data_IF_187414554119
#
_entry.id   IF_187414554119
#
_cell.length_a   1.000
_cell.length_b   1.000
_cell.length_c   1.000
_cell.angle_alpha   90.00
_cell.angle_beta   90.00
_cell.angle_gamma   90.00
#
_symmetry.space_group_name_H-M   'P 1'
#
loop_
_entity.id
_entity.type
_entity.pdbx_description
1 polymer ?
#
# COMPACT_ATOMS: atom_id res chain seq x y z
N UNK A 1 -15.32 54.08 16.85
CA UNK A 1 -14.45 53.80 15.91
C UNK A 1 -13.69 52.89 15.84
N UNK A 2 -14.31 51.84 15.85
CA UNK A 2 -14.14 50.21 15.53
C UNK A 2 -15.27 49.96 14.51
N UNK A 3 -14.49 49.90 13.39
CA UNK A 3 -15.01 49.06 11.62
C UNK A 3 -14.27 48.82 10.83
N UNK A 4 -12.85 48.85 10.87
CA UNK A 4 -12.13 48.56 9.58
C UNK A 4 -10.74 47.75 9.83
N UNK A 5 -10.92 46.74 10.58
CA UNK A 5 -10.20 45.34 10.80
C UNK A 5 -10.86 43.76 10.17
N UNK A 6 -12.04 43.93 9.33
CA UNK A 6 -12.26 42.51 8.86
C UNK A 6 -11.86 42.26 7.61
N UNK A 7 -10.52 42.97 6.94
CA UNK A 7 -10.36 42.66 5.87
C UNK A 7 -9.91 40.94 5.72
N UNK A 8 -11.02 40.07 5.48
CA UNK A 8 -10.98 38.97 5.39
C UNK A 8 -10.13 38.76 3.84
N UNK A 9 -8.75 38.29 4.08
CA UNK A 9 -8.01 38.20 2.88
C UNK A 9 -8.33 36.77 2.47
N UNK A 10 -9.53 36.36 2.02
CA UNK A 10 -10.63 35.11 1.50
C UNK A 10 -9.71 35.19 -0.10
N UNK A 11 -8.08 35.21 -0.26
CA UNK A 11 -7.69 35.05 -1.96
C UNK A 11 -7.83 33.56 -1.36
N UNK A 12 -8.79 32.90 -2.16
CA UNK A 12 -8.65 31.86 -2.67
C UNK A 12 -7.84 31.02 -3.41
N UNK A 13 -7.20 30.65 -2.94
CA UNK A 13 -6.08 30.07 -4.11
C UNK A 13 -6.58 28.37 -4.82
N UNK A 14 -6.38 28.69 -5.59
CA UNK A 14 -7.28 27.68 -6.53
C UNK A 14 -7.16 26.26 -5.94
N UNK A 15 -7.61 25.43 -5.42
CA UNK A 15 -7.95 23.96 -5.33
C UNK A 15 -6.67 23.62 -6.46
N UNK A 16 -7.37 23.29 -7.69
CA UNK A 16 -7.46 23.08 -9.03
C UNK A 16 -5.74 23.30 -9.83
N UNK A 17 -5.16 22.54 -9.94
CA UNK A 17 -3.58 23.32 -10.72
C UNK A 17 -3.03 23.91 -9.35
N UNK A 18 -2.94 23.40 -8.50
CA UNK A 18 -2.15 24.20 -6.89
C UNK A 18 -0.97 22.71 -6.70
N UNK A 19 0.25 23.30 -6.50
CA UNK A 19 1.39 22.77 -6.47
C UNK A 19 0.81 21.38 -5.17
N UNK A 20 0.35 21.70 -4.19
CA UNK A 20 -0.59 20.41 -3.42
C UNK A 20 -0.59 19.55 -3.47
N UNK A 21 -2.00 19.99 -4.54
CA UNK A 21 -2.82 19.10 -5.65
C UNK A 21 -1.88 18.19 -6.67
N UNK A 22 -0.43 18.45 -7.09
CA UNK A 22 0.82 17.92 -8.39
C UNK A 22 1.33 17.02 -7.10
N UNK A 23 1.91 17.57 -5.63
CA UNK A 23 2.40 16.72 -5.03
C UNK A 23 1.42 15.47 -4.34
N UNK A 24 -0.08 15.32 -4.33
CA UNK A 24 -0.84 14.66 -3.80
C UNK A 24 -1.28 13.61 -4.88
N UNK A 25 -1.04 14.07 -6.04
CA UNK A 25 -1.22 13.24 -7.59
C UNK A 25 0.41 12.32 -7.59
N UNK A 26 1.91 12.80 -7.18
CA UNK A 26 2.85 12.51 -7.48
C UNK A 26 2.80 11.14 -6.09
N UNK A 27 2.28 11.69 -4.95
CA UNK A 27 2.31 10.48 -3.73
C UNK A 27 1.22 9.63 -4.58
N UNK A 28 0.02 9.70 -4.80
CA UNK A 28 -0.74 9.17 -5.31
C UNK A 28 0.11 7.89 -6.51
N UNK A 29 0.52 8.59 -7.53
CA UNK A 29 1.57 7.40 -8.02
C UNK A 29 2.19 6.55 -7.42
N UNK A 30 3.31 7.38 -6.25
CA UNK A 30 3.43 6.13 -5.48
C UNK A 30 3.27 5.23 -4.92
N UNK A 31 1.87 5.36 -4.17
CA UNK A 31 0.72 4.45 -3.63
C UNK A 31 0.54 3.59 -4.56
N UNK A 32 0.22 3.87 -5.56
CA UNK A 32 0.35 2.79 -6.91
C UNK A 32 0.90 1.79 -6.95
N UNK A 33 2.37 2.40 -6.81
CA UNK A 33 3.57 1.58 -7.38
C UNK A 33 3.87 0.90 -6.05
N UNK A 34 3.53 1.31 -4.83
CA UNK A 34 3.79 0.38 -3.88
C UNK A 34 2.93 -0.76 -3.66
N UNK A 35 1.80 -0.70 -4.10
CA UNK A 35 0.50 -1.16 -3.93
C UNK A 35 0.98 -2.48 -4.78
N UNK A 36 0.86 -2.26 -6.22
CA UNK A 36 1.40 -3.06 -7.27
C UNK A 36 3.22 -3.71 -7.16
N UNK A 37 3.80 -3.20 -6.24
CA UNK A 37 4.68 -4.05 -5.99
C UNK A 37 4.53 -4.78 -4.82
N UNK A 38 3.66 -4.65 -3.53
CA UNK A 38 3.13 -5.55 -3.02
C UNK A 38 2.37 -6.75 -3.31
N UNK A 39 1.48 -6.78 -3.99
CA UNK A 39 0.60 -7.91 -4.49
C UNK A 39 1.24 -8.51 -5.72
N UNK A 40 2.57 -7.66 -6.31
CA UNK A 40 3.35 -8.52 -7.79
C UNK A 40 3.21 -9.96 -7.13
N UNK A 41 3.95 -10.30 -5.92
CA UNK A 41 4.47 -11.34 -5.38
C UNK A 41 3.54 -12.43 -5.31
N UNK A 42 2.39 -12.03 -5.00
CA UNK A 42 1.23 -13.37 -5.25
C UNK A 42 0.74 -13.81 -5.86
N UNK A 43 0.56 -12.67 -7.00
CA UNK A 43 0.35 -13.10 -8.87
C UNK A 43 1.61 -13.80 -9.45
N UNK A 44 2.87 -13.95 -9.39
CA UNK A 44 3.83 -14.14 -9.49
C UNK A 44 4.49 -15.41 -8.98
N UNK A 45 3.53 -15.72 -7.67
CA UNK A 45 3.49 -16.84 -7.39
C UNK A 45 3.08 -18.09 -7.52
N UNK A 46 1.40 -17.55 -8.22
CA UNK A 46 0.61 -18.33 -9.16
C UNK A 46 1.32 -18.71 -10.74
N UNK A 47 1.91 -18.02 -11.22
CA UNK A 47 2.82 -18.32 -12.58
C UNK A 47 4.14 -18.65 -12.36
N UNK A 48 4.86 -18.94 -11.33
CA UNK A 48 6.19 -18.97 -11.35
C UNK A 48 6.54 -20.86 -10.88
N UNK A 49 5.08 -20.77 -9.89
CA UNK A 49 5.41 -22.26 -9.38
C UNK A 49 4.47 -23.18 -10.31
N UNK A 50 5.14 -24.40 -10.37
CA UNK A 50 4.22 -25.88 -10.67
C UNK A 50 3.44 -26.49 -9.40
N UNK A 51 2.10 -25.83 -9.94
CA UNK A 51 0.88 -26.51 -9.15
C UNK A 51 0.89 -27.74 -9.39
N UNK A 52 0.71 -28.55 -10.36
CA UNK A 52 0.65 -29.81 -10.77
C UNK A 52 2.15 -31.04 -9.83
N UNK A 53 2.80 -30.62 -10.47
CA UNK A 53 4.40 -31.22 -9.74
C UNK A 53 4.30 -31.39 -7.76
N UNK A 54 4.04 -30.08 -7.51
CA UNK A 54 3.71 -29.84 -5.82
C UNK A 54 2.54 -31.03 -5.72
N UNK A 55 1.13 -31.13 -6.48
CA UNK A 55 0.24 -31.47 -5.66
C UNK A 55 0.58 -33.54 -5.78
N UNK A 56 1.07 -33.83 -7.06
CA UNK A 56 1.83 -34.86 -6.99
C UNK A 56 2.95 -35.35 -6.50
N UNK A 57 3.73 -34.20 -5.83
CA UNK A 57 4.50 -34.87 -4.69
C UNK A 57 3.60 -34.80 -2.88
N UNK A 58 3.04 -33.86 -2.72
CA UNK A 58 2.15 -33.64 -1.64
C UNK A 58 1.11 -35.34 -1.53
N UNK A 59 0.85 -35.76 -2.47
CA UNK A 59 0.02 -37.13 -2.90
C UNK A 59 1.08 -38.60 -2.35
N UNK A 60 2.36 -38.34 -3.33
CA UNK A 60 2.92 -39.15 -2.68
C UNK A 60 3.62 -39.48 -1.38
N UNK A 61 3.88 -38.55 -0.87
CA UNK A 61 4.37 -37.90 0.38
C UNK A 61 3.37 -38.65 1.48
N UNK A 62 2.07 -38.64 1.46
CA UNK A 62 0.74 -38.93 1.68
C UNK A 62 0.39 -40.44 1.81
N UNK A 63 0.56 -41.05 0.72
CA UNK A 63 0.61 -42.02 0.34
C UNK A 63 2.20 -43.09 0.10
N UNK A 64 2.35 -43.33 1.55
CA UNK A 64 3.72 -44.52 1.37
C UNK A 64 2.72 -45.71 1.36
N UNK A 65 1.59 -46.32 0.18
CA UNK A 65 1.20 -47.43 -0.21
C UNK A 65 1.76 -48.13 -1.30
N UNK A 66 2.11 -49.36 -0.93
CA UNK A 66 2.74 -50.52 -1.50
C UNK A 66 2.48 -50.05 -3.41
N UNK A 67 3.67 -50.57 -4.09
CA UNK A 67 3.75 -49.93 -5.61
C UNK A 67 2.41 -51.17 -6.46
N UNK A 68 1.37 -50.79 -6.91
CA UNK A 68 1.00 -51.56 -7.11
C UNK A 68 1.03 -51.77 -8.59
N UNK A 69 2.03 -52.74 -9.36
CA UNK A 69 2.07 -53.39 -10.55
C UNK A 69 0.89 -53.52 -11.67
N UNK A 70 0.18 -52.32 -11.50
CA UNK A 70 -0.41 -52.28 -13.41
C UNK A 70 0.18 -51.27 -13.59
N UNK A 71 0.35 -51.42 -15.29
CA UNK A 71 1.06 -50.46 -15.59
C UNK A 71 0.65 -49.82 -16.61
N UNK A 72 -0.14 -49.31 -16.19
CA UNK A 72 -0.79 -47.95 -16.85
C UNK A 72 -0.66 -46.41 -15.81
N UNK A 73 0.20 -45.97 -16.76
CA UNK A 73 0.31 -44.15 -15.85
C UNK A 73 -0.83 -43.30 -15.72
N UNK A 74 -1.35 -42.95 -14.71
CA UNK A 74 -2.01 -42.07 -14.64
C UNK A 74 -2.07 -41.19 -16.01
N UNK A 75 -2.85 -40.70 -16.92
CA UNK A 75 -3.14 -39.94 -17.46
C UNK A 75 -3.72 -38.65 -16.58
N UNK A 76 -2.66 -38.09 -16.54
CA UNK A 76 -2.91 -36.33 -16.23
C UNK A 76 -3.60 -35.66 -17.56
N UNK A 77 -4.85 -35.19 -17.15
CA UNK A 77 -5.14 -34.03 -17.63
C UNK A 77 -4.21 -33.23 -17.92
N UNK A 78 -3.56 -32.51 -18.99
CA UNK A 78 -3.00 -31.60 -19.42
C UNK A 78 -3.85 -30.84 -19.77
N UNK A 79 -4.17 -30.01 -18.39
CA UNK A 79 -4.95 -28.32 -18.48
C UNK A 79 -3.71 -27.66 -19.80
N UNK A 80 -4.28 -26.89 -20.66
CA UNK A 80 -2.93 -26.26 -21.14
C UNK A 80 -3.14 -24.55 -20.47
N UNK A 81 -2.47 -25.06 -19.24
CA UNK A 81 -1.74 -24.38 -18.71
C UNK A 81 -0.33 -24.27 -18.22
N UNK A 82 0.60 -23.58 -18.92
CA UNK A 82 1.86 -23.26 -18.87
C UNK A 82 2.15 -23.27 -17.25
N UNK A 83 2.28 -24.32 -16.83
CA UNK A 83 2.85 -24.51 -15.50
C UNK A 83 4.41 -24.08 -15.02
N UNK A 84 4.15 -23.17 -13.84
CA UNK A 84 5.79 -22.56 -13.58
C UNK A 84 6.34 -23.37 -13.45
N UNK A 85 7.90 -22.95 -13.93
CA UNK A 85 9.20 -23.61 -13.73
C UNK A 85 9.65 -24.33 -11.86
N UNK A 86 9.45 -23.04 -11.02
CA UNK A 86 9.47 -23.45 -9.68
C UNK A 86 8.86 -24.94 -8.97
N UNK A 87 9.40 -25.62 -8.28
CA UNK A 87 8.53 -27.27 -7.51
C UNK A 87 8.92 -26.23 -6.18
N UNK A 88 7.99 -25.46 -5.29
CA UNK A 88 7.81 -25.30 -3.92
C UNK A 88 6.47 -25.67 -3.09
N UNK A 89 7.13 -26.25 -2.07
CA UNK A 89 5.87 -26.96 -1.10
C UNK A 89 5.14 -25.17 -0.96
N UNK A 90 3.21 -25.17 -0.49
CA UNK A 90 2.43 -24.87 -0.32
C UNK A 90 3.28 -23.76 0.93
N UNK A 91 3.89 -24.98 1.92
CA UNK A 91 4.36 -24.42 3.21
C UNK A 91 5.48 -23.24 2.78
N UNK A 92 6.27 -23.32 2.05
CA UNK A 92 7.46 -22.81 1.25
C UNK A 92 6.94 -21.53 0.72
N UNK A 93 5.86 -21.52 -0.06
CA UNK A 93 5.27 -20.36 -0.62
C UNK A 93 4.49 -19.31 0.42
N UNK A 94 3.70 -19.86 1.53
CA UNK A 94 3.47 -19.28 2.64
C UNK A 94 4.65 -18.60 3.43
N UNK A 95 5.75 -18.97 3.66
CA UNK A 95 6.55 -18.62 4.31
C UNK A 95 7.18 -16.88 3.91
N UNK A 96 7.49 -17.53 2.00
CA UNK A 96 7.87 -16.28 1.13
C UNK A 96 6.79 -14.83 1.25
N UNK A 97 5.61 -15.10 1.40
CA UNK A 97 4.41 -14.35 1.78
C UNK A 97 4.60 -13.82 2.67
N UNK A 98 5.05 -14.55 4.28
CA UNK A 98 4.76 -14.22 5.27
C UNK A 98 6.01 -13.48 5.41
N UNK A 99 7.18 -13.48 5.25
CA UNK A 99 8.79 -13.15 5.38
C UNK A 99 8.46 -11.57 4.83
N UNK A 100 7.41 -11.08 4.14
CA UNK A 100 7.30 -9.37 3.80
C UNK A 100 7.08 -8.50 4.84
N UNK A 101 6.09 -9.44 5.75
CA UNK A 101 5.57 -8.69 7.16
C UNK A 101 6.30 -8.73 8.05
N UNK A 102 7.18 -9.66 8.45
CA UNK A 102 8.20 -9.55 9.52
C UNK A 102 9.05 -8.25 9.44
N UNK A 103 9.55 -7.89 7.93
CA UNK A 103 10.02 -6.44 8.02
C UNK A 103 9.22 -5.61 8.29
N UNK A 104 7.89 -5.59 7.18
CA UNK A 104 6.86 -4.47 7.44
C UNK A 104 6.99 -4.14 9.14
N UNK A 105 6.47 -4.88 9.64
CA UNK A 105 5.75 -4.58 11.28
C UNK A 105 7.66 -3.45 11.75
N UNK A 106 8.95 -4.22 11.70
CA UNK A 106 9.64 -3.46 12.22
C UNK A 106 10.03 -2.09 12.17
N UNK A 107 9.69 -1.45 11.19
CA UNK A 107 9.98 -0.19 10.77
C UNK A 107 8.45 0.78 11.02
N UNK A 108 6.95 0.21 10.66
CA UNK A 108 6.00 1.21 11.56
C UNK A 108 6.62 2.04 12.23
N UNK A 109 6.48 1.87 13.78
CA UNK A 109 7.24 2.87 14.36
C UNK A 109 8.55 3.96 14.29
N UNK A 110 9.79 3.03 13.62
CA UNK A 110 11.11 4.01 13.62
C UNK A 110 10.75 4.96 12.80
N UNK A 111 10.27 4.27 11.67
CA UNK A 111 9.93 5.73 10.31
C UNK A 111 9.37 6.91 10.74
N UNK A 112 8.18 6.70 11.69
CA UNK A 112 7.60 8.10 12.32
C UNK A 112 8.53 9.08 12.71
N UNK A 113 9.54 8.56 13.39
CA UNK A 113 10.46 9.53 14.02
C UNK A 113 11.83 9.41 12.73
N UNK A 114 11.81 8.90 12.06
CA UNK A 114 13.02 8.99 11.05
C UNK A 114 11.93 9.95 9.95
N UNK A 115 11.14 10.08 9.60
CA UNK A 115 10.49 11.49 8.73
C UNK A 115 10.30 12.37 9.30
N UNK A 116 10.08 13.04 10.52
CA UNK A 116 9.90 13.45 11.11
C UNK A 116 11.33 14.69 11.13
N UNK A 117 12.75 13.58 11.56
CA UNK A 117 14.26 14.15 11.40
C UNK A 117 14.77 14.29 10.01
N UNK A 118 14.51 13.48 8.88
CA UNK A 118 15.30 13.53 7.80
C UNK A 118 14.03 13.80 6.71
N UNK A 119 13.45 13.93 7.00
CA UNK A 119 12.01 14.76 6.23
C UNK A 119 11.36 13.31 5.33
N UNK A 120 10.31 13.84 4.78
CA UNK A 120 9.47 13.17 3.84
C UNK A 120 10.02 12.53 2.30
N UNK A 121 10.81 13.27 1.71
CA UNK A 121 12.32 13.49 0.08
C UNK A 121 12.53 12.76 0.68
N UNK A 122 13.35 11.91 1.46
CA UNK A 122 14.74 11.20 1.59
C UNK A 122 14.24 9.42 2.08
N UNK A 123 12.84 9.35 3.07
CA UNK A 123 12.38 8.62 3.81
C UNK A 123 11.53 7.50 2.57
N UNK A 124 10.37 8.29 1.77
CA UNK A 124 9.31 7.78 0.93
C UNK A 124 10.18 7.64 -0.72
N UNK A 125 11.14 8.42 -0.68
CA UNK A 125 11.45 8.18 -2.21
C UNK A 125 12.82 6.60 -1.87
N UNK A 126 13.41 6.79 -0.97
CA UNK A 126 14.27 5.96 -0.42
C UNK A 126 13.57 4.59 -0.51
N UNK A 127 12.73 4.60 0.13
CA UNK A 127 11.86 3.62 0.60
C UNK A 127 11.35 2.62 -0.95
N UNK A 128 10.46 3.50 -2.15
CA UNK A 128 10.02 2.78 -3.28
C UNK A 128 11.83 2.56 -3.97
N UNK A 129 12.62 4.05 -3.63
CA UNK A 129 14.02 3.18 -4.76
C UNK A 129 14.29 1.15 -4.23
N UNK A 130 14.10 1.88 -3.03
CA UNK A 130 14.95 0.34 -1.81
C UNK A 130 14.16 -0.76 -2.37
N UNK A 131 12.99 -0.69 -2.74
CA UNK A 131 11.91 -1.68 -2.83
C UNK A 131 11.94 -2.65 -4.24
N UNK A 132 11.85 -1.19 -5.08
CA UNK A 132 11.84 -1.62 -6.50
C UNK A 132 13.02 -2.11 -6.87
N UNK A 133 14.19 -1.49 -6.41
CA UNK A 133 15.54 -2.48 -6.46
C UNK A 133 15.54 -3.97 -6.16
N UNK A 134 15.17 -4.10 -5.19
CA UNK A 134 14.69 -5.31 -4.45
C UNK A 134 14.23 -6.69 -4.94
N UNK A 135 12.75 -5.50 -5.79
CA UNK A 135 11.97 -6.52 -6.43
C UNK A 135 12.70 -6.62 -8.01
N UNK A 136 13.82 -6.10 -8.31
CA UNK A 136 14.36 -6.78 -9.52
C UNK A 136 15.11 -7.42 -9.58
N UNK A 137 15.56 -7.93 -8.51
CA UNK A 137 16.52 -8.80 -8.05
C UNK A 137 15.57 -10.45 -7.59
N UNK A 138 14.16 -10.09 -7.62
CA UNK A 138 12.99 -11.53 -7.11
C UNK A 138 13.67 -12.31 -8.48
N UNK A 139 13.77 -12.13 -9.49
CA UNK A 139 13.69 -13.45 -10.33
C UNK A 139 14.91 -13.96 -10.70
N UNK A 140 16.10 -13.27 -10.15
CA UNK A 140 17.51 -13.75 -10.60
C UNK A 140 17.62 -14.46 -8.77
N UNK A 141 16.77 -14.39 -7.89
CA UNK A 141 16.37 -15.52 -6.27
C UNK A 141 15.91 -16.32 -6.38
N UNK A 142 14.79 -16.50 -6.99
CA UNK A 142 14.27 -17.60 -7.23
C UNK A 142 14.28 -18.67 -8.02
N UNK A 143 15.46 -18.88 -8.84
CA UNK A 143 16.41 -19.80 -9.56
C UNK A 143 17.23 -20.29 -8.86
N UNK A 144 17.97 -19.22 -7.84
CA UNK A 144 18.61 -19.56 -7.02
C UNK A 144 18.21 -20.02 -5.41
N UNK A 145 17.46 -19.37 -4.55
CA UNK A 145 17.01 -20.31 -3.32
C UNK A 145 15.89 -19.60 -3.09
N UNK A 146 15.37 -20.00 -2.60
CA UNK A 146 13.87 -19.37 -2.26
C UNK A 146 14.04 -19.20 -0.59
N UNK A 147 14.82 -18.70 0.05
CA UNK A 147 15.80 -18.45 1.47
C UNK A 147 16.20 -16.46 0.42
N UNK A 148 17.16 -16.97 -0.63
CA UNK A 148 17.37 -15.40 -1.10
C UNK A 148 16.25 -15.01 -1.26
N UNK A 149 15.00 -15.30 -1.80
CA UNK A 149 13.71 -14.74 -2.44
C UNK A 149 12.82 -14.35 -0.87
N UNK A 150 13.58 -15.01 0.10
CA UNK A 150 12.48 -14.26 1.32
C UNK A 150 13.15 -13.34 2.03
N UNK A 151 14.58 -13.48 1.86
CA UNK A 151 15.12 -11.99 2.67
C UNK A 151 15.31 -11.31 1.51
N UNK A 152 14.75 -10.46 0.07
CA UNK A 152 14.59 -9.84 -0.35
C UNK A 152 13.12 -9.40 0.01
N UNK A 153 12.26 -10.37 0.14
CA UNK A 153 11.05 -9.94 0.60
C UNK A 153 10.85 -9.11 2.01
N UNK A 154 11.68 -9.96 2.83
CA UNK A 154 11.77 -9.12 4.26
C UNK A 154 12.71 -7.45 3.81
N UNK A 155 13.73 -7.24 2.65
CA UNK A 155 14.22 -6.31 2.75
C UNK A 155 13.01 -5.05 2.05
N UNK A 156 12.19 -5.44 1.06
CA UNK A 156 10.93 -4.91 0.77
C UNK A 156 10.24 -4.36 1.28
N UNK A 157 9.95 -5.47 2.65
CA UNK A 157 8.91 -5.22 3.73
C UNK A 157 9.34 -4.20 4.71
N UNK A 158 10.50 -3.91 4.87
CA UNK A 158 11.23 -3.14 5.72
C UNK A 158 11.28 -1.61 4.99
N UNK A 159 11.07 -1.69 3.99
CA UNK A 159 11.27 -0.62 2.84
C UNK A 159 10.14 0.29 2.69
N UNK A 160 8.84 -0.58 2.60
CA UNK A 160 7.60 -0.06 2.53
C UNK A 160 6.65 0.01 4.14
N UNK A 161 7.32 -0.34 5.34
CA UNK A 161 6.80 -0.34 6.23
C UNK A 161 7.16 1.57 6.73
N UNK A 162 7.81 1.92 5.95
CA UNK A 162 7.73 3.39 5.88
C UNK A 162 7.14 4.40 5.25
N UNK A 163 6.17 4.22 4.59
CA UNK A 163 5.27 4.77 3.75
C UNK A 163 4.10 5.30 4.38
N UNK A 164 3.77 4.87 5.08
CA UNK A 164 1.90 5.61 6.02
C UNK A 164 2.79 6.91 6.39
N UNK A 165 3.97 6.11 7.50
CA UNK A 165 3.81 7.35 8.38
C UNK A 165 4.46 8.79 7.62
N UNK A 166 5.02 8.31 6.69
CA UNK A 166 5.87 9.27 5.63
C UNK A 166 4.66 10.34 4.91
N UNK A 167 3.43 9.68 4.56
CA UNK A 167 2.43 10.14 4.47
C UNK A 167 1.87 11.08 5.46
N UNK A 168 1.57 10.88 6.67
CA UNK A 168 1.19 11.71 7.55
C UNK A 168 2.01 12.93 7.76
N UNK A 169 3.41 12.72 7.76
CA UNK A 169 4.37 13.80 7.68
C UNK A 169 4.20 14.85 6.29
N UNK A 170 4.24 13.92 5.13
CA UNK A 170 3.68 14.94 4.24
C UNK A 170 2.54 15.61 4.46
N UNK A 171 1.33 15.03 4.66
CA UNK A 171 -0.19 15.69 4.89
C UNK A 171 0.49 17.19 5.91
N UNK A 172 1.00 16.69 6.81
CA UNK A 172 1.67 17.21 8.22
C UNK A 172 2.29 18.82 7.72
N UNK A 173 2.83 18.60 6.50
CA UNK A 173 3.55 19.91 5.84
C UNK A 173 2.90 20.25 4.74
N UNK A 174 2.07 19.61 4.24
CA UNK A 174 1.88 20.33 2.67
C UNK A 174 -0.17 20.90 2.74
N UNK A 175 -0.90 20.23 3.87
CA UNK A 175 -2.56 20.05 3.53
C UNK A 175 -2.99 20.62 4.81
N UNK A 176 -3.15 21.98 4.08
CA UNK A 176 -4.18 22.86 5.30
C UNK A 176 -5.39 22.07 5.74
N UNK A 177 -5.68 22.36 7.29
CA UNK A 177 -6.50 21.85 8.30
C UNK A 177 -7.49 21.14 7.48
N UNK A 178 -8.55 21.89 6.79
CA UNK A 178 -9.48 21.76 5.83
C UNK A 178 -9.54 20.99 4.73
N UNK A 179 -8.31 20.55 4.03
CA UNK A 179 -8.28 20.34 3.34
C UNK A 179 -7.54 18.52 3.51
N UNK A 180 -7.31 18.70 4.58
CA UNK A 180 -6.20 17.04 4.81
C UNK A 180 -6.95 15.91 4.71
N UNK A 181 -8.06 15.77 4.89
CA UNK A 181 -8.82 14.69 4.75
C UNK A 181 -9.05 14.29 2.91
N UNK A 182 -9.06 15.45 2.47
CA UNK A 182 -9.82 15.04 1.11
C UNK A 182 -8.06 14.57 0.19
N UNK A 183 -7.28 15.10 0.77
CA UNK A 183 -5.92 15.18 0.23
C UNK A 183 -5.23 13.72 1.03
N UNK A 184 -5.37 13.08 2.14
CA UNK A 184 -5.31 11.82 2.35
C UNK A 184 -6.13 11.03 1.60
N UNK A 185 -7.50 10.87 1.34
CA UNK A 185 -8.62 9.91 0.82
C UNK A 185 -7.65 9.85 -0.51
N UNK A 186 -7.34 10.90 -1.70
CA UNK A 186 -7.00 11.18 -2.81
C UNK A 186 -5.52 10.24 -3.30
N UNK A 187 -4.81 10.89 -2.14
CA UNK A 187 -3.38 9.68 -1.88
C UNK A 187 -3.67 8.47 -1.66
N UNK A 188 -4.82 8.25 -0.58
CA UNK A 188 -4.40 6.60 -0.21
C UNK A 188 -5.23 5.83 -1.12
N UNK A 189 -6.17 6.89 -2.01
CA UNK A 189 -7.05 5.46 -3.60
C UNK A 189 -5.96 5.40 -4.62
N UNK A 190 -4.58 5.64 -4.42
CA UNK A 190 -3.42 4.96 -5.27
C UNK A 190 -3.76 4.04 -5.12
N UNK A 191 -3.66 3.33 -3.79
CA UNK A 191 -3.30 2.15 -3.13
C UNK A 191 -4.05 1.01 -3.81
N UNK A 192 -5.60 1.10 -4.08
CA UNK A 192 -6.23 0.51 -4.64
C UNK A 192 -6.38 0.13 -5.89
N UNK A 193 -5.93 1.41 -6.63
CA UNK A 193 -5.50 1.16 -8.07
C UNK A 193 -4.52 0.49 -8.15
N UNK A 194 -3.48 0.54 -7.80
CA UNK A 194 -2.26 -0.03 -7.76
C UNK A 194 -2.73 -1.30 -7.38
N UNK A 195 -3.33 -2.45 -6.74
CA UNK A 195 -3.47 -3.71 -6.55
C UNK A 195 -4.54 -3.90 -7.98
N UNK A 196 -5.87 -2.92 -8.38
CA UNK A 196 -6.55 -3.58 -9.50
C UNK A 196 -5.69 -3.34 -10.73
N UNK A 197 -4.97 -2.63 -11.20
CA UNK A 197 -3.76 -2.77 -12.12
C UNK A 197 -2.96 -3.63 -12.23
N UNK A 198 -2.61 -4.50 -11.13
CA UNK A 198 -1.55 -5.39 -11.09
C UNK A 198 -2.20 -6.68 -11.20
N UNK A 199 -3.59 -7.24 -10.31
CA UNK A 199 -4.75 -8.06 -10.70
C UNK A 199 -4.88 -7.98 -11.84
N UNK A 200 -5.28 -7.21 -12.64
CA UNK A 200 -5.89 -7.21 -14.45
C UNK A 200 -4.71 -7.40 -15.35
N UNK A 201 -3.85 -6.88 -15.15
CA UNK A 201 -2.78 -7.17 -16.39
C UNK A 201 -1.41 -7.90 -15.87
N UNK A 202 -1.18 -8.31 -14.17
CA UNK A 202 -0.15 -8.89 -13.82
C UNK A 202 -0.38 -10.67 -14.79
N UNK A 203 -1.40 -10.96 -14.67
CA UNK A 203 -1.73 -12.65 -15.41
C UNK A 203 -1.29 -12.52 -16.91
N UNK A 204 -1.97 -11.18 -17.50
CA UNK A 204 -1.05 -11.02 -19.07
C UNK A 204 0.26 -11.04 -19.04
N UNK A 205 0.81 -10.26 -17.96
CA UNK A 205 2.18 -10.20 -18.00
C UNK A 205 2.76 -11.53 -17.95
N UNK A 206 2.49 -12.52 -17.09
CA UNK A 206 2.88 -13.61 -16.53
C UNK A 206 2.86 -14.37 -18.06
N UNK A 207 2.26 -14.61 -18.96
CA UNK A 207 1.76 -15.11 -20.09
C UNK A 207 2.74 -15.01 -21.24
N UNK A 208 3.04 -13.47 -21.42
CA UNK A 208 4.14 -13.01 -22.75
C UNK A 208 5.40 -13.79 -22.38
N UNK A 209 5.56 -14.31 -23.64
CA UNK A 209 6.94 -15.28 -23.26
C UNK A 209 8.51 -14.23 -23.41
N UNK A 210 8.07 -13.42 -23.25
CA UNK A 210 9.30 -12.02 -23.10
C UNK A 210 9.80 -12.17 -21.70
N UNK A 211 11.29 -12.39 -21.74
CA UNK A 211 11.74 -12.51 -20.45
C UNK A 211 11.69 -13.61 -19.30
N UNK A 212 11.12 -14.86 -20.68
CA UNK A 212 10.82 -16.23 -19.60
C UNK A 212 9.65 -16.40 -18.92
N UNK A 213 8.47 -15.26 -19.27
CA UNK A 213 7.06 -15.18 -18.74
C UNK A 213 6.49 -14.55 -17.59
N UNK A 214 7.08 -15.12 -16.66
CA UNK A 214 6.72 -14.56 -15.19
C UNK A 214 7.60 -13.55 -14.62
N UNK A 215 8.78 -13.59 -14.65
CA UNK A 215 9.93 -12.61 -14.43
C UNK A 215 9.36 -11.04 -14.76
N UNK A 216 8.86 -10.82 -15.92
CA UNK A 216 8.53 -9.57 -16.49
C UNK A 216 7.46 -8.66 -15.22
N UNK A 217 6.94 -9.01 -14.66
CA UNK A 217 6.27 -8.99 -13.77
C UNK A 217 6.68 -7.72 -12.75
N UNK A 218 7.95 -8.77 -12.63
CA UNK A 218 9.06 -7.88 -11.14
C UNK A 218 10.04 -7.00 -12.19
N UNK A 219 10.15 -7.25 -12.91
CA UNK A 219 11.32 -6.26 -13.98
C UNK A 219 10.79 -4.83 -13.89
N UNK A 220 9.15 -4.93 -14.95
CA UNK A 220 8.30 -3.95 -15.13
C UNK A 220 7.89 -3.08 -13.87
N UNK A 221 7.38 -3.47 -12.74
CA UNK A 221 6.73 -3.11 -11.47
C UNK A 221 7.79 -2.41 -10.15
N UNK A 222 9.54 -3.23 -10.93
CA UNK A 222 10.54 -2.84 -10.05
C UNK A 222 11.59 -1.45 -10.92
N UNK A 223 11.12 -1.31 -12.01
CA UNK A 223 11.49 -0.03 -13.04
C UNK A 223 10.75 0.55 -13.27
N UNK A 224 9.29 0.95 -13.13
CA UNK A 224 8.39 2.15 -12.69
C UNK A 224 8.92 2.64 -11.84
N UNK A 225 8.87 1.74 -10.43
CA UNK A 225 8.97 2.31 -9.02
C UNK A 225 10.65 2.91 -9.35
N UNK A 226 11.53 2.11 -9.64
CA UNK A 226 13.16 2.79 -10.15
C UNK A 226 12.34 4.44 -10.43
N UNK A 227 11.99 4.74 -11.50
CA UNK A 227 11.83 5.80 -12.66
C UNK A 227 11.21 7.08 -11.46
N UNK A 228 10.02 6.30 -11.11
CA UNK A 228 9.00 7.28 -10.18
C UNK A 228 9.76 7.66 -8.83
N UNK A 229 10.89 6.81 -8.17
CA UNK A 229 11.67 7.12 -6.65
C UNK A 229 12.64 8.12 -7.37
N UNK A 230 13.33 8.54 -8.43
CA UNK A 230 14.57 9.16 -9.32
C UNK A 230 13.49 10.42 -9.24
N UNK A 231 12.04 10.22 -9.98
CA UNK A 231 11.12 11.65 -10.19
C UNK A 231 11.16 12.43 -8.88
N UNK A 232 10.40 11.37 -7.75
CA UNK A 232 10.58 11.95 -5.98
C UNK A 232 11.38 12.72 -5.83
N UNK A 233 12.61 11.77 -6.13
CA UNK A 233 13.91 12.73 -4.93
C UNK A 233 13.97 14.28 -5.90
N UNK A 234 13.74 14.52 -6.90
CA UNK A 234 14.09 15.28 -8.06
C UNK A 234 13.18 16.62 -7.75
N UNK A 235 11.87 16.26 -7.64
CA UNK A 235 10.58 17.19 -7.92
C UNK A 235 10.31 17.12 -6.17
N UNK A 236 9.93 16.51 -5.23
CA UNK A 236 9.55 16.86 -4.17
C UNK A 236 10.51 17.72 -3.29
N UNK A 237 9.91 18.62 -2.17
CA UNK A 237 10.70 19.22 -1.21
C UNK A 237 9.94 19.02 -0.13
N UNK A 238 10.69 18.65 1.16
CA UNK A 238 10.23 18.68 2.21
C UNK A 238 9.30 19.79 3.58
N UNK A 239 9.98 21.14 2.33
CA UNK A 239 9.09 22.04 3.08
C UNK A 239 8.46 22.88 1.83
N UNK A 240 7.29 23.19 2.34
CA UNK A 240 6.64 24.45 1.00
C UNK A 240 7.63 25.52 0.88
N UNK A 241 8.40 25.95 2.02
CA UNK A 241 9.37 27.32 2.09
C UNK A 241 10.31 26.97 0.82
N UNK A 242 10.81 25.61 0.87
CA UNK A 242 11.99 25.46 -0.38
C UNK A 242 11.71 25.24 -1.37
N UNK A 243 10.36 25.22 -2.37
CA UNK A 243 9.47 24.75 -3.25
C UNK A 243 10.24 25.65 -4.29
N UNK A 244 10.94 25.07 -5.35
CA UNK A 244 11.00 26.27 -6.48
C UNK A 244 9.74 26.69 -7.31
N UNK A 245 8.81 25.98 -7.47
CA UNK A 245 7.54 25.99 -8.57
C UNK A 245 6.26 26.14 -7.58
N UNK A 246 6.37 26.67 -6.21
CA UNK A 246 4.91 27.14 -5.54
C UNK A 246 4.77 28.77 -6.15
N UNK A 247 3.54 29.35 -6.16
CA UNK A 247 3.53 30.49 -6.01
C UNK A 247 3.82 31.46 -4.56
N UNK A 248 3.85 32.61 -4.58
CA UNK A 248 4.27 33.02 -3.50
C UNK A 248 2.49 33.12 -2.34
N UNK A 249 1.55 33.19 -3.54
CA UNK A 249 0.23 33.19 -2.68
C UNK A 249 0.29 31.77 -2.41
N UNK A 250 0.18 30.83 -3.08
CA UNK A 250 -0.02 29.65 -1.97
C UNK A 250 0.72 29.57 -1.40
N UNK A 251 1.76 29.51 -1.06
CA UNK A 251 2.87 29.32 -0.12
C UNK A 251 2.85 29.90 1.14
N UNK A 252 2.61 31.31 1.17
CA UNK A 252 1.59 31.96 2.49
C UNK A 252 0.73 31.39 3.07
N UNK A 253 -0.41 31.07 1.67
CA UNK A 253 -2.02 30.35 2.67
C UNK A 253 -1.18 28.85 3.62
N UNK A 254 -0.52 28.27 2.47
CA UNK A 254 -0.10 26.85 3.27
C UNK A 254 0.73 27.19 4.32
N UNK A 255 1.33 28.11 4.77
CA UNK A 255 2.47 28.12 6.01
C UNK A 255 1.62 29.29 7.04
N UNK A 256 0.46 29.52 6.26
CA UNK A 256 -0.68 30.21 7.88
C UNK A 256 -1.07 28.76 7.93
N UNK A 257 -2.17 28.19 7.89
CA UNK A 257 -2.98 27.03 7.91
C UNK A 257 -1.94 25.88 8.18
N UNK A 258 -0.74 25.41 8.42
CA UNK A 258 -0.54 24.25 8.56
C UNK A 258 0.59 24.17 9.50
N UNK A 259 0.61 22.98 10.40
CA UNK A 259 1.81 23.10 11.96
C UNK A 259 2.99 24.16 11.69
N UNK A 260 3.54 24.32 10.73
CA UNK A 260 4.96 25.30 10.03
C UNK A 260 4.40 26.59 11.02
N UNK A 261 3.26 27.01 11.50
CA UNK A 261 3.31 28.70 12.08
C UNK A 261 3.35 27.90 13.39
N UNK A 262 3.64 26.68 14.48
CA UNK A 262 4.25 26.47 15.41
C UNK A 262 5.33 26.10 15.60
N UNK A 263 6.24 25.92 14.40
CA UNK A 263 8.10 25.53 14.20
C UNK A 263 8.70 27.16 14.23
N UNK A 264 7.86 28.23 14.12
CA UNK A 264 8.58 29.79 13.79
C UNK A 264 8.63 30.11 14.91
N UNK A 265 8.34 29.76 16.34
CA UNK A 265 9.19 29.92 17.39
C UNK A 265 10.37 29.61 17.48
N UNK A 266 11.38 29.95 17.81
CA UNK A 266 13.01 29.98 17.76
C UNK A 266 13.39 28.71 18.48
N UNK A 267 12.54 28.24 19.23
CA UNK A 267 12.72 27.29 20.17
C UNK A 267 13.28 25.55 19.21
N UNK A 268 14.37 25.39 19.05
CA UNK A 268 14.88 23.87 18.69
C UNK A 268 14.75 23.16 20.09
N UNK A 269 13.01 22.98 20.53
CA UNK A 269 12.54 21.90 21.10
C UNK A 269 13.60 20.07 20.20
N UNK A 270 14.44 20.09 21.03
CA UNK A 270 14.63 18.57 20.53
C UNK A 270 13.41 17.74 20.84
N UNK A 271 13.22 16.88 19.61
CA UNK A 271 12.12 16.06 19.22
C UNK A 271 11.76 14.98 20.03
N UNK A 272 11.78 15.33 21.49
CA UNK A 272 11.63 14.15 22.26
C UNK A 272 9.90 14.02 22.40
N UNK A 273 9.97 12.84 21.24
CA UNK A 273 8.52 12.71 21.08
C UNK A 273 7.81 11.76 23.04
N UNK A 274 7.23 12.05 23.39
CA UNK A 274 6.55 11.41 24.44
C UNK A 274 5.71 10.09 24.65
N UNK A 275 6.80 8.86 24.35
CA UNK A 275 6.71 8.07 24.33
C UNK A 275 6.04 7.26 25.15
N UNK A 276 5.87 7.76 26.52
CA UNK A 276 5.35 6.98 27.64
C UNK A 276 4.11 7.58 27.97
N UNK A 277 3.71 8.87 27.53
CA UNK A 277 2.91 9.43 27.60
C UNK A 277 1.80 9.26 26.37
N UNK A 278 2.23 8.70 25.43
CA UNK A 278 1.51 8.17 24.56
C UNK A 278 1.08 6.62 24.34
N UNK A 279 1.94 5.95 25.22
CA UNK A 279 1.93 4.71 25.60
C UNK A 279 1.08 4.61 26.78
N UNK A 280 0.88 5.22 27.97
CA UNK A 280 0.35 5.36 28.56
C UNK A 280 -1.28 6.10 28.50
N UNK A 281 -1.51 6.72 27.27
CA UNK A 281 -3.33 7.23 26.69
C UNK A 281 -4.18 6.54 26.69
N UNK A 282 -5.19 6.23 27.18
CA UNK A 282 -6.13 5.11 26.77
C UNK A 282 -6.53 5.60 25.61
N UNK A 283 -6.46 6.57 25.02
CA UNK A 283 -7.48 6.94 23.52
C UNK A 283 -6.17 5.99 22.29
N UNK A 284 -5.23 5.98 22.90
CA UNK A 284 -4.27 5.48 21.85
C UNK A 284 -4.24 4.09 22.06
N UNK A 285 -4.26 3.11 22.84
CA UNK A 285 -5.35 1.75 23.06
C UNK A 285 -6.03 1.64 22.77
N UNK A 286 -7.54 2.44 22.75
CA UNK A 286 -8.45 2.20 22.09
C UNK A 286 -8.66 2.42 20.39
N UNK A 287 -7.66 3.35 20.31
CA UNK A 287 -7.42 3.13 18.69
C UNK A 287 -6.20 2.06 17.91
N UNK A 288 -5.70 1.88 18.61
CA UNK A 288 -4.55 0.48 18.20
C UNK A 288 -5.91 -1.17 18.35
N UNK A 289 -6.74 -0.82 19.19
CA UNK A 289 -7.52 -2.48 19.29
C UNK A 289 -8.89 -2.07 18.13
N UNK A 290 -8.94 -1.20 18.09
CA UNK A 290 -10.32 -0.47 16.52
C UNK A 290 -9.32 -0.65 15.80
N UNK A 291 -8.14 -0.53 15.20
CA UNK A 291 -7.25 -0.55 14.21
C UNK A 291 -6.77 -2.09 14.40
N UNK A 292 -6.68 -2.62 14.96
CA UNK A 292 -6.60 -3.89 14.94
C UNK A 292 -7.43 -5.21 14.28
N UNK A 293 -8.73 -5.12 15.08
CA UNK A 293 -10.10 -5.78 14.91
C UNK A 293 -10.24 -5.50 13.53
N UNK A 294 -10.01 -3.82 12.78
CA UNK A 294 -10.71 -3.60 11.20
C UNK A 294 -9.98 -3.94 10.25
N UNK A 295 -8.47 -4.14 10.83
CA UNK A 295 -7.20 -4.83 9.58
C UNK A 295 -7.99 -6.44 9.32
N UNK A 296 -7.93 -6.96 11.00
CA UNK A 296 -8.57 -8.53 11.18
C UNK A 296 -9.70 -8.92 9.98
N UNK A 297 -10.50 -8.11 10.62
CA UNK A 297 -11.78 -7.86 9.02
C UNK A 297 -12.03 -8.11 8.15
N UNK A 298 -10.89 -7.55 7.67
CA UNK A 298 -10.93 -6.89 6.52
C UNK A 298 -9.99 -7.86 5.59
N UNK A 299 -9.14 -8.06 6.13
CA UNK A 299 -8.17 -9.16 5.72
C UNK A 299 -8.61 -10.74 5.90
N UNK A 300 -9.65 -11.01 6.87
CA UNK A 300 -10.07 -12.22 7.19
C UNK A 300 -11.31 -12.53 5.72
N UNK A 301 -12.02 -10.76 5.42
CA UNK A 301 -12.85 -11.37 4.35
C UNK A 301 -12.30 -11.20 3.01
N UNK A 302 -11.01 -10.46 3.07
CA UNK A 302 -10.11 -10.54 1.70
C UNK A 302 -9.42 -12.09 1.47
N UNK A 303 -9.29 -12.95 2.21
CA UNK A 303 -8.88 -14.35 2.39
C UNK A 303 -10.03 -15.42 2.14
N UNK A 304 -10.96 -15.41 3.36
CA UNK A 304 -11.94 -16.55 2.87
C UNK A 304 -12.90 -15.82 2.10
N UNK A 305 -13.31 -15.07 1.57
CA UNK A 305 -14.55 -14.87 0.27
C UNK A 305 -13.96 -15.83 -1.28
N UNK A 306 -12.51 -15.49 -1.96
CA UNK A 306 -12.42 -15.71 -2.84
C UNK A 306 -12.55 -17.94 -2.23
N UNK A 307 -11.98 -18.01 -1.45
CA UNK A 307 -11.98 -19.67 -1.01
C UNK A 307 -13.03 -20.02 -0.52
N UNK A 308 -13.75 -19.61 0.17
CA UNK A 308 -15.55 -19.86 0.12
C UNK A 308 -16.39 -19.91 -1.34
N UNK A 309 -16.24 -19.18 -2.38
CA UNK A 309 -16.92 -19.21 -3.99
C UNK A 309 -15.89 -19.95 -4.55
N UNK A 310 -14.61 -20.68 -4.77
CA UNK A 310 -14.29 -21.31 -5.32
C UNK A 310 -14.63 -22.90 -4.24
N UNK A 311 -14.46 -23.42 -3.30
CA UNK A 311 -14.91 -24.29 -2.72
C UNK A 311 -15.90 -24.75 -2.35
N UNK A 312 -16.81 -23.78 -1.64
CA UNK A 312 -18.29 -24.29 -1.38
C UNK A 312 -19.11 -24.19 -2.01
N UNK A 313 -19.34 -22.99 -3.00
CA UNK A 313 -20.01 -22.44 -4.11
C UNK A 313 -19.44 -22.89 -5.68
N UNK A 314 -18.66 -23.51 -5.59
CA UNK A 314 -17.98 -24.14 -7.06
C UNK A 314 -17.92 -23.22 -7.93
N UNK A 315 -17.94 -21.75 -7.36
CA UNK A 315 -17.16 -20.70 -8.98
C UNK A 315 -16.37 -20.70 -9.30
N UNK A 316 -16.04 -20.79 -10.61
CA UNK A 316 -14.84 -20.69 -11.16
C UNK A 316 -13.77 -19.46 -11.21
N UNK A 317 -13.09 -18.98 -9.76
CA UNK A 317 -12.19 -18.14 -9.77
C UNK A 317 -11.48 -16.87 -11.13
N UNK A 318 -11.37 -18.87 -11.89
CA UNK A 318 -10.49 -17.98 -13.26
C UNK A 318 -11.40 -17.72 -14.42
N UNK A 319 -12.38 -18.24 -14.55
CA UNK A 319 -13.61 -17.58 -15.85
C UNK A 319 -13.84 -16.48 -15.29
N UNK A 320 -14.17 -16.08 -14.49
CA UNK A 320 -15.25 -14.67 -13.68
C UNK A 320 -14.16 -13.69 -12.51
N UNK A 321 -13.11 -13.42 -13.10
CA UNK A 321 -12.09 -12.77 -12.39
C UNK A 321 -12.93 -11.12 -11.75
N UNK A 322 -14.01 -10.75 -13.02
CA UNK A 322 -14.54 -9.31 -12.36
C UNK A 322 -15.59 -9.24 -11.40
N UNK A 323 -15.97 -10.90 -11.06
CA UNK A 323 -17.00 -11.25 -9.88
C UNK A 323 -16.16 -11.69 -8.18
N UNK A 324 -15.09 -11.89 -8.89
CA UNK A 324 -14.02 -12.27 -7.08
C UNK A 324 -13.81 -10.36 -7.16
N UNK A 325 -13.44 -9.82 -8.11
CA UNK A 325 -13.65 -8.36 -8.14
C UNK A 325 -14.69 -7.13 -7.45
N UNK A 326 -15.21 -8.05 -7.20
CA UNK A 326 -17.05 -7.21 -6.86
C UNK A 326 -16.84 -6.79 -5.23
N UNK A 327 -16.96 -7.76 -4.40
CA UNK A 327 -16.77 -7.62 -3.29
C UNK A 327 -15.20 -6.41 -2.67
N UNK A 328 -14.06 -6.56 -3.66
CA UNK A 328 -13.77 -4.75 -3.60
C UNK A 328 -13.97 -3.87 -3.95
N UNK A 329 -14.88 -3.96 -5.12
CA UNK A 329 -15.44 -2.80 -5.53
C UNK A 329 -16.25 -2.00 -4.87
N UNK A 330 -17.76 -3.11 -4.23
CA UNK A 330 -18.44 -2.63 -3.37
C UNK A 330 -17.23 -2.10 -1.68
N UNK A 331 -17.09 -2.52 -1.91
CA UNK A 331 -15.84 -1.77 -0.38
C UNK A 331 -15.53 -0.52 -0.57
N UNK A 332 -14.87 -0.44 -1.66
CA UNK A 332 -14.43 0.87 -2.65
C UNK A 332 -15.45 2.00 -2.48
N UNK A 333 -16.34 1.57 -3.07
CA UNK A 333 -17.45 2.58 -3.21
C UNK A 333 -18.12 2.76 -1.50
N UNK A 334 -18.40 1.85 -0.99
CA UNK A 334 -18.97 2.32 0.47
C UNK A 334 -17.76 2.87 1.67
N UNK A 335 -16.75 2.89 0.61
CA UNK A 335 -15.46 4.30 1.56
C UNK A 335 -15.43 5.13 1.02
N UNK A 336 -15.91 6.20 -0.24
CA UNK A 336 -16.28 6.97 -0.80
C UNK A 336 -17.36 7.45 -0.33
N UNK A 337 -18.83 6.71 -0.27
CA UNK A 337 -19.87 7.20 0.23
C UNK A 337 -20.12 7.27 1.57
N UNK A 338 -18.95 6.28 2.70
CA UNK A 338 -19.00 7.08 4.41
C UNK A 338 -18.13 8.45 4.15
N UNK A 339 -17.25 8.97 3.04
CA UNK A 339 -16.60 9.67 3.57
C UNK A 339 -17.59 11.20 3.17
N UNK A 340 -18.02 10.88 2.15
CA UNK A 340 -19.07 11.77 1.44
C UNK A 340 -19.83 12.27 2.41
N UNK A 341 -20.32 11.45 3.28
CA UNK A 341 -21.56 11.25 4.01
C UNK A 341 -20.65 11.57 5.17
N UNK A 342 -19.83 11.67 5.88
CA UNK A 342 -18.99 12.55 6.85
C UNK A 342 -19.04 13.49 6.90
N UNK A 343 -18.46 13.93 5.64
CA UNK A 343 -18.80 15.13 5.19
C UNK A 343 -19.63 16.31 5.27
N UNK A 344 -20.95 15.72 4.79
CA UNK A 344 -22.26 16.52 5.10
C UNK A 344 -22.54 16.21 6.51
N UNK A 345 -22.55 15.38 7.31
CA UNK A 345 -22.38 15.20 8.87
C UNK A 345 -21.80 16.64 9.50
N UNK A 346 -21.02 16.73 9.22
CA UNK A 346 -20.31 17.97 9.82
C UNK A 346 -20.42 19.20 9.04
N UNK A 347 -20.54 19.13 7.68
CA UNK A 347 -20.85 20.83 6.92
C UNK A 347 -22.20 20.82 7.82
N UNK A 348 -23.17 20.40 7.63
CA UNK A 348 -24.73 20.26 8.36
C UNK A 348 -24.72 20.54 9.94
N UNK A 349 -23.76 20.27 10.53
CA UNK A 349 -23.68 20.41 11.73
C UNK A 349 -24.68 19.05 12.52
N UNK A 350 -24.85 18.08 11.77
CA UNK A 350 -25.88 17.28 12.19
C UNK A 350 -25.59 16.41 13.59
N UNK A 351 -24.05 16.45 13.48
CA UNK A 351 -23.87 15.43 14.26
C UNK A 351 -21.93 15.98 14.90
N UNK A 352 -22.00 15.95 16.00
CA UNK A 352 -20.50 17.01 16.52
C UNK A 352 -19.29 16.11 15.74
N UNK A 353 -18.10 16.77 15.41
CA UNK A 353 -16.68 16.06 14.89
C UNK A 353 -16.56 14.90 15.53
N UNK A 354 -16.49 15.32 17.12
CA UNK A 354 -16.07 13.54 17.63
C UNK A 354 -17.33 12.59 17.55
N UNK A 355 -18.18 12.92 17.41
CA UNK A 355 -19.34 11.74 17.14
C UNK A 355 -19.18 11.14 15.92
N UNK A 356 -19.15 12.63 14.95
CA UNK A 356 -19.00 12.02 13.69
C UNK A 356 -17.57 11.01 13.16
N UNK A 357 -16.31 11.24 13.78
CA UNK A 357 -15.46 10.56 13.66
C UNK A 357 -15.57 9.59 14.20
N UNK A 358 -16.17 9.18 15.11
CA UNK A 358 -15.99 8.01 16.06
C UNK A 358 -17.56 6.97 15.62
N UNK A 359 -18.31 7.35 14.76
CA UNK A 359 -19.31 6.74 14.06
C UNK A 359 -18.68 6.32 12.34
N UNK A 360 -17.84 7.27 11.63
CA UNK A 360 -17.39 6.54 10.48
C UNK A 360 -16.03 5.72 10.53
N UNK A 361 -15.52 5.69 11.25
CA UNK A 361 -14.32 5.06 11.52
C UNK A 361 -15.26 3.55 12.49
N UNK A 362 -16.21 3.46 12.34
CA UNK A 362 -16.98 2.33 12.66
C UNK A 362 -17.31 1.28 11.61
N UNK A 363 -17.92 2.29 10.76
CA UNK A 363 -18.94 2.37 9.55
C UNK A 363 -17.84 2.25 8.23
#
# INVERSE_FOLDING_TARGET
MELISDVKLKTSVPFWCSTRVAIAFMVFLGMVVHFSQKTNVSIGLVCMVNHSAVEYNHIHFTKTQPISTDGKCPQMKSNNHSDGSLVWSKNTQGLILGSYFWGYILTQIPSGYLAGRFGARFIFGGAIFVSSFATMFIPISANTNWIVFSMLQVIIGLAHGTIWPCLTVILAHWAPKEECGKLMSFMNAGSQVGNVLILSIGGLMCSWNFAGGWPLIFYSTGLIGFIWSITWLFFYTNSPRNHRYISLQEKEFVLEHTQQKLSNSNNKHSFHAPFRAILMSPACWALFIIHTCSNYGTYTFLTCIPKYMSEVLKFDIKSNGFLSALPYIVLWLNTLFSGFLADIFIRKNILTITQTRKLFNVL
#
